data_IF_691516752811
#
_entry.id   IF_691516752811
#
_cell.length_a   1.000
_cell.length_b   1.000
_cell.length_c   1.000
_cell.angle_alpha   90.00
_cell.angle_beta   90.00
_cell.angle_gamma   90.00
#
_symmetry.space_group_name_H-M   'P 1'
#
loop_
_entity.id
_entity.type
_entity.pdbx_description
1 polymer ?
#
# COMPACT_ATOMS: atom_id res chain seq x y z
N UNK A 1 12.99 23.53 16.05
CA UNK A 1 14.00 23.68 15.37
C UNK A 1 13.78 23.47 13.90
N UNK A 2 14.26 24.97 12.96
CA UNK A 2 14.06 25.48 11.94
C UNK A 2 14.19 24.37 10.76
N UNK A 3 14.95 23.57 11.30
CA UNK A 3 15.20 22.27 9.93
C UNK A 3 14.55 21.11 10.12
N UNK A 4 13.82 21.16 11.37
CA UNK A 4 13.06 19.32 12.08
C UNK A 4 12.18 19.12 11.06
N UNK A 5 11.99 18.28 10.34
CA UNK A 5 11.13 18.08 9.55
C UNK A 5 10.03 16.17 10.33
N UNK A 6 9.03 16.92 10.09
CA UNK A 6 7.99 15.71 11.30
C UNK A 6 7.55 14.59 9.95
N UNK A 7 8.01 13.40 10.83
CA UNK A 7 7.64 12.37 9.45
C UNK A 7 7.00 11.22 10.71
N UNK A 8 5.59 10.87 10.13
CA UNK A 8 4.42 9.90 9.80
C UNK A 8 4.72 8.79 9.57
N UNK A 9 4.10 7.56 10.08
CA UNK A 9 3.39 6.71 9.50
C UNK A 9 2.34 6.47 8.72
N UNK A 10 2.05 5.16 7.81
CA UNK A 10 1.64 5.21 6.63
C UNK A 10 -0.69 5.51 7.91
N UNK A 11 -0.53 5.43 9.39
CA UNK A 11 -1.22 5.49 10.11
C UNK A 11 -2.16 7.17 9.41
N UNK A 12 -1.03 8.17 9.15
CA UNK A 12 -1.74 9.38 8.99
C UNK A 12 -2.55 9.40 7.34
N UNK A 13 -2.39 8.15 6.29
CA UNK A 13 -3.25 8.88 5.40
C UNK A 13 -4.62 8.15 5.46
N UNK A 14 -5.24 8.31 6.28
CA UNK A 14 -6.52 8.42 6.60
C UNK A 14 -6.71 9.22 7.26
N UNK A 15 -5.88 10.69 7.82
CA UNK A 15 -5.91 11.91 8.30
C UNK A 15 -6.45 12.96 7.69
N UNK A 16 -7.32 13.88 7.78
CA UNK A 16 -7.57 14.88 7.17
C UNK A 16 -6.42 16.24 7.61
N UNK A 17 -5.18 15.64 7.53
CA UNK A 17 -4.08 16.32 8.10
C UNK A 17 -4.19 17.80 7.36
N UNK A 18 -4.62 17.73 6.08
CA UNK A 18 -3.93 19.31 5.19
C UNK A 18 -5.24 20.49 6.08
N UNK A 19 -6.11 20.26 6.82
CA UNK A 19 -6.19 21.22 7.52
C UNK A 19 -5.68 21.68 8.76
N UNK A 20 -4.37 20.79 9.21
CA UNK A 20 -3.65 20.96 10.48
C UNK A 20 -2.26 21.95 10.10
N UNK A 21 -2.49 23.41 9.86
CA UNK A 21 -1.39 23.70 9.33
C UNK A 21 0.29 23.53 10.12
N UNK A 22 0.50 22.95 11.42
CA UNK A 22 0.84 22.55 12.57
C UNK A 22 1.69 21.20 11.48
N UNK A 23 1.37 19.91 10.38
CA UNK A 23 1.47 19.13 9.87
C UNK A 23 2.01 19.67 8.13
N UNK A 24 1.80 20.86 8.03
CA UNK A 24 2.37 21.12 6.63
C UNK A 24 3.97 21.14 6.79
N UNK A 25 4.18 20.65 5.52
CA UNK A 25 5.60 20.11 5.11
C UNK A 25 6.16 18.48 5.78
N UNK A 26 5.17 18.39 6.58
CA UNK A 26 5.49 16.89 7.11
C UNK A 26 5.61 15.45 6.16
N UNK A 27 6.11 14.73 6.17
CA UNK A 27 6.65 13.55 5.63
C UNK A 27 5.63 12.35 6.30
N UNK A 28 4.96 11.33 5.32
CA UNK A 28 4.61 10.19 5.64
C UNK A 28 4.98 9.12 4.34
N UNK A 29 5.14 7.77 5.19
CA UNK A 29 4.89 6.56 3.90
C UNK A 29 3.65 5.99 4.12
N UNK A 30 3.40 5.79 2.59
CA UNK A 30 1.97 4.92 2.19
C UNK A 30 2.21 3.88 1.61
N UNK A 31 1.27 3.39 1.19
CA UNK A 31 1.25 2.09 0.05
C UNK A 31 1.05 3.15 -1.39
N UNK A 32 1.30 2.95 -2.48
CA UNK A 32 0.83 3.69 -3.52
C UNK A 32 -0.35 3.75 -3.72
N UNK A 33 -1.05 5.04 -3.86
CA UNK A 33 -2.26 5.20 -4.35
C UNK A 33 -2.49 5.16 -5.34
N UNK A 34 -1.69 5.59 -6.36
CA UNK A 34 -1.65 5.32 -7.78
C UNK A 34 -1.78 3.69 -8.00
N UNK A 35 -1.27 3.09 -7.87
CA UNK A 35 -1.28 1.32 -7.79
C UNK A 35 -2.28 0.83 -6.98
N UNK A 36 -3.20 1.44 -6.48
CA UNK A 36 -4.45 0.83 -5.90
C UNK A 36 -5.46 1.78 -5.97
N UNK A 37 -5.31 2.55 -7.13
CA UNK A 37 -6.57 2.82 -7.70
C UNK A 37 -7.80 2.22 -8.44
N UNK A 38 -7.53 1.19 -9.22
CA UNK A 38 -8.26 0.21 -9.55
C UNK A 38 -9.22 -0.90 -8.18
N UNK A 39 -8.50 -0.85 -7.91
CA UNK A 39 -9.02 -1.53 -6.67
C UNK A 39 -10.16 -0.84 -5.72
N UNK A 40 -9.68 0.61 -5.43
CA UNK A 40 -9.96 1.46 -4.88
C UNK A 40 -11.78 1.78 -5.83
N UNK A 41 -11.45 1.96 -7.05
CA UNK A 41 -12.42 2.48 -7.68
C UNK A 41 -13.81 1.02 -8.00
N UNK A 42 -13.19 -0.23 -8.12
CA UNK A 42 -13.91 -1.13 -8.28
C UNK A 42 -14.70 -1.45 -6.79
N UNK A 43 -13.94 -1.30 -5.69
CA UNK A 43 -14.61 -1.50 -4.03
C UNK A 43 -16.03 -0.30 -3.99
N UNK A 44 -15.44 0.90 -4.73
CA UNK A 44 -16.50 2.12 -4.38
C UNK A 44 -17.51 1.64 -5.50
N UNK A 45 -17.50 1.32 -6.09
CA UNK A 45 -18.69 1.06 -7.46
C UNK A 45 -19.55 -0.41 -6.85
N UNK A 46 -19.13 -1.26 -6.35
CA UNK A 46 -19.57 -2.62 -5.78
C UNK A 46 -19.98 -1.88 -4.47
N UNK A 47 -19.53 -1.28 -3.72
CA UNK A 47 -20.15 -1.41 -1.82
C UNK A 47 -20.67 0.50 -2.18
N UNK A 48 -20.58 1.00 -2.57
CA UNK A 48 -20.82 2.71 -2.66
C UNK A 48 -20.50 3.07 -1.02
N UNK A 49 -19.42 2.26 -0.78
CA UNK A 49 -18.52 2.99 0.21
C UNK A 49 -16.62 3.00 0.09
N UNK A 50 -16.15 3.85 0.77
CA UNK A 50 -14.53 3.71 0.85
C UNK A 50 -14.08 2.79 1.58
N UNK A 51 -13.10 1.65 0.87
CA UNK A 51 -12.58 0.84 1.44
C UNK A 51 -11.57 1.36 3.06
N UNK A 52 -11.79 0.29 3.98
CA UNK A 52 -10.89 0.57 5.18
C UNK A 52 -9.35 -0.16 4.65
N UNK A 53 -8.36 0.20 4.89
CA UNK A 53 -7.21 -0.41 4.21
C UNK A 53 -7.14 -1.71 4.71
N UNK A 54 -7.79 -2.54 5.85
CA UNK A 54 -7.44 -3.31 6.35
C UNK A 54 -8.25 -4.54 4.78
N UNK A 55 -9.07 -3.58 4.04
CA UNK A 55 -9.50 -4.31 2.68
C UNK A 55 -8.90 -4.75 2.14
N UNK A 56 -7.97 -3.85 2.02
CA UNK A 56 -6.76 -3.80 0.39
C UNK A 56 -5.62 -5.54 1.29
N UNK A 57 -5.78 -5.73 2.37
CA UNK A 57 -5.32 -6.81 2.82
C UNK A 57 -5.80 -8.15 2.48
N UNK A 58 -7.33 -7.50 3.03
CA UNK A 58 -8.30 -9.51 2.76
C UNK A 58 -8.20 -9.65 1.33
N UNK A 59 -8.03 -8.21 0.28
CA UNK A 59 -8.26 -8.63 -1.55
C UNK A 59 -6.73 -9.44 -1.83
N UNK A 60 -5.50 -9.25 -1.04
CA UNK A 60 -4.28 -9.72 -1.02
C UNK A 60 -4.35 -11.10 -0.61
N UNK A 61 -4.95 -11.14 0.44
CA UNK A 61 -4.81 -12.95 0.91
C UNK A 61 -6.03 -13.23 0.34
N UNK A 62 -6.77 -13.35 -0.51
CA UNK A 62 -7.93 -13.95 -1.38
C UNK A 62 -7.27 -14.11 -2.82
N UNK A 63 -6.13 -12.80 -3.31
CA UNK A 63 -5.69 -13.13 -4.38
C UNK A 63 -4.24 -14.35 -4.34
N UNK A 64 -3.76 -14.29 -3.28
CA UNK A 64 -2.92 -15.77 -2.84
C UNK A 64 -3.52 -17.24 -2.96
N UNK A 65 -4.44 -17.05 -1.98
CA UNK A 65 -5.84 -18.35 -2.08
C UNK A 65 -6.00 -18.49 -3.33
N UNK A 66 -6.65 -17.70 -4.59
CA UNK A 66 -7.24 -17.59 -5.68
C UNK A 66 -5.95 -18.38 -6.73
N UNK A 67 -4.61 -17.85 -6.52
CA UNK A 67 -3.64 -18.13 -7.31
C UNK A 67 -2.89 -19.66 -7.00
N UNK A 68 -3.54 -19.96 -5.87
CA UNK A 68 -3.10 -21.46 -5.09
C UNK A 68 -3.68 -22.31 -6.04
N UNK A 69 -5.00 -21.85 -5.64
CA UNK A 69 -6.58 -22.86 -6.24
C UNK A 69 -5.99 -23.05 -7.71
N UNK A 70 -5.71 -21.94 -8.59
CA UNK A 70 -6.29 -21.87 -9.73
C UNK A 70 -4.49 -22.51 -10.74
N UNK A 71 -3.29 -22.68 -10.13
CA UNK A 71 -2.30 -23.28 -9.89
C UNK A 71 -2.70 -24.74 -9.62
N UNK A 72 -3.51 -24.97 -9.02
CA UNK A 72 -3.96 -26.93 -8.28
C UNK A 72 -2.98 -26.77 -7.36
N UNK A 73 -2.28 -26.02 -6.24
CA UNK A 73 -1.12 -25.93 -5.24
C UNK A 73 -1.95 -26.56 -4.09
N UNK A 74 -2.13 -27.86 -3.80
CA UNK A 74 -2.33 -28.14 -2.45
C UNK A 74 -1.61 -29.01 -1.91
N UNK A 75 -0.53 -28.64 -0.73
CA UNK A 75 -1.34 -27.52 0.23
C UNK A 75 -0.56 -26.55 -0.36
N UNK A 76 -0.96 -25.20 0.31
CA UNK A 76 -0.17 -24.03 -0.09
C UNK A 76 1.16 -23.98 0.77
N UNK A 77 2.26 -23.86 -0.24
CA UNK A 77 3.57 -24.15 0.98
C UNK A 77 4.40 -22.44 0.65
N UNK A 78 5.49 -22.45 1.56
CA UNK A 78 6.49 -20.87 2.00
C UNK A 78 7.40 -21.22 0.59
N UNK A 79 7.42 -21.83 -0.13
CA UNK A 79 8.30 -21.80 -1.40
C UNK A 79 7.21 -21.23 -2.61
N UNK A 80 5.91 -21.43 -2.45
CA UNK A 80 4.55 -20.99 -3.01
C UNK A 80 4.40 -19.45 -2.95
N UNK A 81 4.46 -19.24 -1.98
CA UNK A 81 4.04 -17.83 -0.99
C UNK A 81 5.10 -16.92 -1.75
N UNK A 82 6.44 -17.56 -1.01
CA UNK A 82 7.56 -16.69 -1.50
C UNK A 82 7.80 -16.29 -2.62
N UNK A 83 7.23 -17.04 -3.67
CA UNK A 83 7.83 -16.83 -5.20
C UNK A 83 8.25 -15.61 -5.32
N UNK A 84 9.34 -15.62 -6.61
CA UNK A 84 10.02 -14.04 -7.10
C UNK A 84 9.44 -13.19 -7.57
N UNK A 85 8.46 -13.64 -8.08
CA UNK A 85 7.02 -12.81 -9.42
C UNK A 85 6.43 -12.11 -8.00
N UNK A 86 6.15 -12.71 -6.80
CA UNK A 86 5.16 -11.97 -5.70
C UNK A 86 3.67 -12.30 -6.60
N UNK A 87 2.91 -11.17 -6.30
CA UNK A 87 1.29 -11.50 -6.63
C UNK A 87 0.71 -10.35 -7.32
N UNK A 88 0.55 -9.93 -7.94
CA UNK A 88 -0.29 -8.64 -8.37
C UNK A 88 -1.60 -8.52 -8.93
N UNK A 89 -2.39 -7.20 -8.71
CA UNK A 89 -3.88 -7.29 -8.92
C UNK A 89 -4.24 -5.81 -8.80
N UNK A 90 -5.54 -5.84 -9.00
CA UNK A 90 -5.91 -4.23 -8.46
C UNK A 90 -5.40 -3.51 -7.57
N UNK A 91 -4.92 -4.03 -6.37
CA UNK A 91 -4.57 -3.10 -5.51
C UNK A 91 -2.44 -3.06 -5.59
N UNK A 92 -2.12 -3.36 -6.72
CA UNK A 92 -0.92 -3.54 -7.00
C UNK A 92 -0.30 -4.67 -6.63
N UNK A 93 0.94 -4.75 -6.65
CA UNK A 93 1.97 -5.80 -6.61
C UNK A 93 1.95 -5.95 -5.30
N UNK A 94 2.19 -7.38 -4.37
CA UNK A 94 3.03 -7.79 -3.16
C UNK A 94 4.03 -8.95 -2.93
N UNK A 95 5.03 -8.78 -2.41
CA UNK A 95 6.02 -10.23 -2.49
C UNK A 95 6.15 -10.46 -0.61
N UNK A 96 6.76 -11.46 -0.63
CA UNK A 96 6.56 -11.87 0.91
C UNK A 96 8.32 -12.53 0.52
N UNK A 97 8.84 -12.03 2.03
CA UNK A 97 10.24 -12.06 2.08
C UNK A 97 9.88 -13.90 2.71
N UNK A 98 11.46 -13.54 3.03
CA UNK A 98 12.23 -15.01 3.43
C UNK A 98 11.74 -15.08 4.96
N UNK A 99 11.38 -13.99 5.66
CA UNK A 99 10.62 -13.59 6.99
C UNK A 99 9.25 -13.67 6.88
N UNK A 100 8.74 -14.35 6.06
CA UNK A 100 7.38 -14.50 6.05
C UNK A 100 6.59 -12.67 5.76
N UNK A 101 7.49 -11.79 5.70
CA UNK A 101 6.74 -10.58 5.85
C UNK A 101 6.26 -9.80 4.25
N UNK A 102 4.49 -9.40 4.17
CA UNK A 102 4.50 -9.04 3.55
C UNK A 102 5.09 -7.63 2.78
N UNK A 103 5.46 -7.52 1.89
CA UNK A 103 6.29 -6.20 0.81
C UNK A 103 5.66 -5.61 0.08
N UNK A 104 5.26 -4.63 -0.19
CA UNK A 104 4.49 -3.71 -0.97
C UNK A 104 5.22 -2.38 -1.28
N UNK A 105 5.12 -1.99 -2.27
CA UNK A 105 6.00 -0.61 -2.66
C UNK A 105 5.75 0.42 -1.67
N UNK A 106 6.27 1.49 -1.54
CA UNK A 106 5.67 2.40 -0.48
C UNK A 106 6.38 3.73 -1.35
N UNK A 107 5.71 4.57 -0.94
CA UNK A 107 5.76 5.90 -1.44
C UNK A 107 5.64 7.38 -0.39
N UNK A 108 6.80 8.41 -0.63
CA UNK A 108 6.41 9.45 0.94
C UNK A 108 5.50 10.46 0.19
N UNK A 109 4.89 10.37 0.94
CA UNK A 109 3.90 11.50 0.39
C UNK A 109 4.11 13.25 1.63
N UNK A 110 3.95 14.35 1.21
CA UNK A 110 4.29 15.59 1.77
C UNK A 110 2.64 16.24 2.09
N UNK A 111 2.32 16.40 3.15
CA UNK A 111 1.05 17.05 4.08
C UNK A 111 1.20 18.40 3.34
N UNK A 112 0.21 19.05 2.24
CA UNK A 112 0.35 20.27 1.54
C UNK A 112 -1.43 20.65 2.24
N UNK A 113 -1.78 22.35 1.89
CA UNK A 113 -2.96 22.86 1.94
C UNK A 113 -4.28 21.84 1.38
N UNK A 114 -3.61 21.35 0.31
CA UNK A 114 -4.51 21.08 -1.12
C UNK A 114 -4.72 19.82 -0.83
N UNK A 115 -3.80 18.86 0.01
CA UNK A 115 -3.90 17.56 0.45
C UNK A 115 -2.45 16.83 0.31
N UNK A 116 -2.80 15.25 0.14
CA UNK A 116 -1.50 14.68 0.24
C UNK A 116 -0.69 15.13 -1.64
N UNK A 117 0.63 15.30 -1.31
CA UNK A 117 1.47 15.62 -2.62
C UNK A 117 2.37 14.09 -2.22
N UNK A 118 2.44 13.62 -3.25
CA UNK A 118 4.15 12.41 -3.93
C UNK A 118 5.31 13.37 -3.91
N UNK A 119 6.17 12.88 -2.86
CA UNK A 119 7.56 13.48 -3.15
C UNK A 119 8.48 12.88 -4.03
N UNK A 120 8.28 13.44 -4.94
CA UNK A 120 9.27 12.56 -6.35
C UNK A 120 10.71 12.42 -5.80
N UNK A 121 11.02 11.26 -5.35
CA UNK A 121 11.98 10.10 -4.90
C UNK A 121 11.68 8.52 -5.16
N UNK A 122 12.06 8.40 -6.17
CA UNK A 122 12.07 7.07 -6.20
C UNK A 122 13.27 6.16 -5.16
N UNK A 123 12.68 5.68 -4.34
CA UNK A 123 13.02 4.58 -3.57
C UNK A 123 13.06 3.37 -4.46
N UNK A 124 13.82 3.14 -5.62
CA UNK A 124 14.55 2.63 -6.56
C UNK A 124 14.42 1.27 -5.40
N UNK A 125 14.01 0.22 -5.26
CA UNK A 125 14.04 -1.95 -5.46
C UNK A 125 15.75 -1.24 -4.90
N UNK A 126 16.13 -1.25 -3.36
CA UNK A 126 17.26 -1.71 -3.26
C UNK A 126 17.29 -3.20 -3.23
N UNK A 127 17.96 -3.75 -4.10
CA UNK A 127 18.15 -5.38 -4.24
C UNK A 127 18.48 -5.80 -2.67
#
# INVERSE_FOLDING_TARGET
HPFARVVGTNLWQNEDLAREPSFHQAWYTAADQTAQQPFLQTYRSTYQAVPDPIAVLGYYAARVAMSAASANIRPVTPIFVRRPNGFSGQAGAVLFGADNLMRHPLTIYEVTPEGPREVDGQAGPSS
#
